data_IF_045993721240
#
_entry.id   IF_045993721240
#
_cell.length_a   1.000
_cell.length_b   1.000
_cell.length_c   1.000
_cell.angle_alpha   90.00
_cell.angle_beta   90.00
_cell.angle_gamma   90.00
#
_symmetry.space_group_name_H-M   'P 1'
#
loop_
_entity.id
_entity.type
_entity.pdbx_description
1 polymer ?
#
# COMPACT_ATOMS: atom_id res chain seq x y z
N UNK A 1 5.50 1.32 -10.36
CA UNK A 1 4.37 1.18 -8.57
C UNK A 1 3.77 -0.14 -8.66
N UNK A 2 2.74 -0.45 -9.48
CA UNK A 2 2.37 -1.84 -9.05
C UNK A 2 3.07 -2.83 -9.70
N UNK A 3 3.39 -2.88 -10.64
CA UNK A 3 5.35 -3.25 -11.19
C UNK A 3 6.36 -3.76 -10.44
N UNK A 4 6.57 -2.48 -9.38
CA UNK A 4 7.53 -2.22 -8.67
C UNK A 4 7.05 -3.19 -7.18
N UNK A 5 6.06 -2.94 -6.70
CA UNK A 5 5.44 -4.09 -5.57
C UNK A 5 5.87 -5.33 -6.00
N UNK A 6 5.24 -5.91 -7.32
CA UNK A 6 5.04 -7.38 -8.03
C UNK A 6 6.43 -7.66 -8.22
N UNK A 7 7.72 -6.79 -8.09
CA UNK A 7 8.91 -7.41 -8.20
C UNK A 7 10.22 -6.92 -7.06
N UNK A 8 9.46 -6.97 -5.71
CA UNK A 8 10.31 -6.59 -4.97
C UNK A 8 11.39 -5.37 -5.26
N UNK A 9 10.56 -4.53 -5.99
CA UNK A 9 11.82 -3.11 -6.04
C UNK A 9 11.31 -2.40 -5.63
N UNK A 10 12.29 -1.42 -4.95
CA UNK A 10 12.39 -0.48 -3.79
C UNK A 10 11.63 0.62 -4.68
N UNK A 11 10.15 0.93 -4.04
CA UNK A 11 9.47 2.01 -4.38
C UNK A 11 9.94 3.36 -4.09
N UNK A 12 9.82 4.22 -5.28
CA UNK A 12 11.15 5.50 -5.32
C UNK A 12 9.80 6.14 -4.40
N UNK A 13 11.37 7.11 -3.39
CA UNK A 13 10.54 8.15 -1.71
C UNK A 13 9.30 8.46 -2.13
N UNK A 14 8.83 9.51 -3.30
CA UNK A 14 7.73 9.81 -3.61
C UNK A 14 6.29 9.07 -3.11
N UNK A 15 5.82 8.02 -3.53
CA UNK A 15 4.86 7.15 -3.70
C UNK A 15 4.57 7.05 -2.01
N UNK A 16 6.05 6.96 -0.74
CA UNK A 16 5.51 7.30 1.04
C UNK A 16 5.24 5.82 1.23
N UNK A 17 5.78 4.64 0.71
CA UNK A 17 5.34 3.47 1.41
C UNK A 17 5.55 3.29 2.58
N UNK A 18 4.58 3.26 3.49
CA UNK A 18 4.92 2.94 4.59
C UNK A 18 3.59 1.54 5.73
N UNK A 19 4.18 1.36 6.34
CA UNK A 19 3.09 -0.01 7.33
C UNK A 19 2.12 0.81 8.53
N UNK A 20 1.18 0.40 8.01
CA UNK A 20 0.00 1.47 8.29
C UNK A 20 -0.10 0.73 10.08
N UNK A 21 -0.30 1.28 11.04
CA UNK A 21 -0.53 1.41 12.50
C UNK A 21 -1.91 0.70 13.22
N UNK A 22 -1.57 0.39 14.37
CA UNK A 22 -3.07 -0.04 15.04
C UNK A 22 -3.38 -1.19 14.46
N UNK A 23 -5.02 -0.91 14.36
CA UNK A 23 -5.71 -2.28 13.54
C UNK A 23 -5.06 -2.92 12.14
N UNK A 24 -4.64 -1.97 11.27
CA UNK A 24 -3.81 -2.16 10.26
C UNK A 24 -2.64 -1.79 10.13
N UNK A 25 -2.06 -2.99 11.55
CA UNK A 25 -0.47 -3.21 11.35
C UNK A 25 0.06 -4.22 10.40
N UNK A 26 -0.88 -4.79 9.71
CA UNK A 26 -0.56 -5.95 8.95
C UNK A 26 -0.30 -5.41 7.33
N UNK A 27 -0.85 -4.28 7.17
CA UNK A 27 -1.07 -3.48 6.09
C UNK A 27 -0.14 -2.15 5.67
N UNK A 28 0.03 -2.62 4.23
CA UNK A 28 0.85 -1.22 3.71
C UNK A 28 0.09 -0.19 3.00
N UNK A 29 0.49 1.58 3.39
CA UNK A 29 -0.20 2.01 1.94
C UNK A 29 1.04 2.85 1.38
N UNK A 30 0.29 3.59 0.30
CA UNK A 30 1.33 3.71 -0.60
C UNK A 30 0.43 5.09 -1.44
N UNK A 31 0.86 5.94 -1.67
CA UNK A 31 0.16 7.32 -2.65
C UNK A 31 0.47 6.76 -3.51
N UNK A 32 -0.60 6.94 -4.65
CA UNK A 32 -0.44 6.91 -6.02
C UNK A 32 -0.70 7.91 -6.83
N UNK A 33 -1.20 9.22 -6.22
CA UNK A 33 -1.16 10.60 -7.03
C UNK A 33 -2.18 11.47 -5.69
N UNK A 34 -1.43 12.37 -6.03
CA UNK A 34 -1.94 13.57 -4.41
C UNK A 34 -2.51 12.83 -2.97
N UNK A 35 -3.86 13.06 -2.64
CA UNK A 35 -4.18 12.75 -2.10
C UNK A 35 -5.27 10.81 -2.03
N UNK A 36 -4.50 10.49 -2.92
CA UNK A 36 -5.08 9.17 -3.70
C UNK A 36 -4.36 7.98 -2.63
N UNK A 37 -4.88 7.15 -1.82
CA UNK A 37 -4.33 5.96 -0.92
C UNK A 37 -4.48 5.00 -2.13
N UNK A 38 -3.63 3.35 -1.79
CA UNK A 38 -3.58 2.26 -2.08
C UNK A 38 -3.23 1.75 -0.72
N UNK A 39 -3.73 0.70 -0.09
CA UNK A 39 -3.82 -0.11 0.93
C UNK A 39 -3.58 -1.33 0.34
N UNK A 40 -2.44 -2.41 0.98
CA UNK A 40 -2.16 -3.49 0.53
C UNK A 40 -1.52 -4.34 1.50
N UNK A 41 -1.69 -5.95 1.20
CA UNK A 41 -0.63 -6.87 1.94
C UNK A 41 -0.04 -7.27 0.83
N UNK A 42 1.48 -7.39 1.93
CA UNK A 42 2.52 -8.80 1.14
C UNK A 42 2.16 -9.86 2.02
N UNK A 43 2.14 -10.74 1.21
CA UNK A 43 2.29 -12.64 2.08
C UNK A 43 3.42 -13.03 1.15
N UNK A 44 4.24 -12.65 1.81
CA UNK A 44 5.71 -13.25 1.52
C UNK A 44 5.73 -14.86 1.13
N UNK A 45 5.52 -15.52 2.11
CA UNK A 45 5.13 -16.99 2.08
C UNK A 45 4.54 -17.67 0.68
N UNK A 46 3.61 -16.64 0.23
CA UNK A 46 2.91 -17.08 -1.04
C UNK A 46 3.42 -16.53 -2.10
N UNK A 47 4.16 -15.55 -2.08
CA UNK A 47 4.72 -14.45 -3.22
C UNK A 47 3.55 -13.87 -3.59
N UNK A 48 2.50 -13.42 -3.02
CA UNK A 48 1.00 -12.56 -3.48
C UNK A 48 1.17 -11.47 -2.35
N UNK A 49 0.13 -10.32 -3.46
CA UNK A 49 -0.26 -8.88 -3.35
C UNK A 49 -1.65 -8.91 -3.05
N UNK A 50 -2.14 -8.39 -1.97
CA UNK A 50 -3.65 -8.33 -1.80
C UNK A 50 -3.55 -6.61 -1.90
N UNK A 51 -4.44 -6.36 -2.61
CA UNK A 51 -5.28 -4.90 -2.79
C UNK A 51 -6.16 -4.98 -2.06
N UNK A 52 -6.05 -4.49 -0.61
CA UNK A 52 -7.46 -4.27 0.04
C UNK A 52 -8.26 -3.17 -0.12
N UNK A 53 -7.71 -1.61 -0.38
CA UNK A 53 -8.99 -0.46 -0.75
C UNK A 53 -8.37 0.27 -1.41
N UNK A 54 -8.62 0.84 -2.38
CA UNK A 54 -8.19 2.23 -3.18
C UNK A 54 -9.18 3.61 -2.39
N UNK A 55 -8.56 4.69 -2.15
CA UNK A 55 -9.37 5.40 -1.97
C UNK A 55 -8.78 6.89 -1.35
N UNK A 56 -9.21 8.24 -1.04
CA UNK A 56 -8.47 9.13 -0.62
C UNK A 56 -8.53 8.96 0.83
N UNK A 57 -7.24 9.74 1.54
CA UNK A 57 -8.03 10.01 3.10
C UNK A 57 -9.17 10.00 3.58
N UNK A 58 -10.08 10.71 3.02
CA UNK A 58 -11.31 10.99 3.68
C UNK A 58 -12.63 9.05 3.60
N UNK A 59 -11.99 8.94 1.88
CA UNK A 59 -13.14 7.70 1.95
C UNK A 59 -12.59 6.63 2.71
N UNK A 60 -11.15 6.22 3.33
CA UNK A 60 -10.27 5.38 3.59
C UNK A 60 -10.69 5.44 5.25
N UNK A 61 -10.40 6.17 6.29
CA UNK A 61 -10.17 6.46 7.35
C UNK A 61 -10.98 7.02 8.24
N UNK A 62 -12.71 7.20 7.49
CA UNK A 62 -13.57 7.66 8.26
C UNK A 62 -14.07 7.28 9.44
#
# INVERSE_FOLDING_TARGET
MLLSIANDAPLPLNFRDHELTGDWRDHRECHIGGDFLLIYTLDDAQNLIVFTRAGTHSELFR
#
